data_IF_502855360099
#
_entry.id   IF_502855360099
#
_cell.length_a   1.000
_cell.length_b   1.000
_cell.length_c   1.000
_cell.angle_alpha   90.00
_cell.angle_beta   90.00
_cell.angle_gamma   90.00
#
_symmetry.space_group_name_H-M   'P 1'
#
loop_
_entity.id
_entity.type
_entity.pdbx_description
1 polymer ?
#
# COMPACT_ATOMS: atom_id res chain seq x y z
N UNK A 1 21.94 -11.58 9.74
CA UNK A 1 21.92 -12.80 9.17
C UNK A 1 21.64 -12.26 7.50
N UNK A 2 22.98 -12.40 6.89
CA UNK A 2 23.71 -12.35 5.61
C UNK A 2 22.68 -12.78 4.50
N UNK A 3 21.80 -13.70 4.88
CA UNK A 3 21.15 -14.54 3.99
C UNK A 3 19.39 -14.03 3.92
N UNK A 4 19.18 -13.23 4.86
CA UNK A 4 17.71 -12.90 5.40
C UNK A 4 17.51 -11.60 4.50
N UNK A 5 16.33 -11.64 3.63
CA UNK A 5 16.00 -10.17 2.78
C UNK A 5 15.20 -9.84 4.19
N UNK A 6 15.80 -8.41 3.81
CA UNK A 6 15.02 -7.50 5.09
C UNK A 6 14.35 -6.35 4.62
N UNK A 7 13.65 -5.98 5.03
CA UNK A 7 12.32 -5.31 5.26
C UNK A 7 12.60 -3.99 5.89
N UNK A 8 12.68 -2.32 5.49
CA UNK A 8 12.76 -1.36 6.65
C UNK A 8 11.66 -0.79 6.34
N UNK A 9 10.86 -0.59 7.71
CA UNK A 9 9.37 0.85 7.24
C UNK A 9 10.19 1.86 7.77
N UNK A 10 10.23 2.99 6.91
CA UNK A 10 10.64 4.21 7.57
C UNK A 10 10.01 5.39 7.33
N UNK A 11 9.62 6.50 7.45
CA UNK A 11 8.64 7.78 7.42
C UNK A 11 9.65 8.48 6.68
N UNK A 12 11.39 8.23 6.53
CA UNK A 12 12.10 8.91 5.10
C UNK A 12 12.63 9.87 5.28
N UNK A 13 12.28 10.54 6.64
CA UNK A 13 12.45 11.91 6.84
C UNK A 13 14.08 11.97 7.17
N UNK A 14 14.82 11.00 8.01
CA UNK A 14 16.28 10.94 8.45
C UNK A 14 16.83 10.95 7.49
N UNK A 15 16.63 10.25 6.59
CA UNK A 15 17.55 9.81 4.98
C UNK A 15 17.29 11.40 3.97
N UNK A 16 16.47 12.66 4.44
CA UNK A 16 16.97 14.00 4.03
C UNK A 16 18.43 14.56 4.85
N UNK A 17 18.76 13.59 5.25
CA UNK A 17 20.87 13.87 5.65
C UNK A 17 21.00 12.86 4.79
N UNK A 18 22.15 13.56 3.88
CA UNK A 18 22.94 12.16 3.16
C UNK A 18 23.99 11.54 3.81
N UNK A 19 24.58 11.99 4.84
CA UNK A 19 25.18 11.31 5.68
C UNK A 19 24.65 9.91 6.47
N UNK A 20 23.52 10.36 7.25
CA UNK A 20 22.40 8.88 7.39
C UNK A 20 22.30 7.90 6.40
N UNK A 21 21.97 8.59 5.02
CA UNK A 21 21.89 7.12 3.91
C UNK A 21 22.98 7.02 3.95
N UNK A 22 23.75 7.24 3.42
CA UNK A 22 25.19 6.69 3.14
C UNK A 22 25.79 5.74 4.76
N UNK A 23 25.60 6.00 5.58
CA UNK A 23 25.59 5.08 6.36
C UNK A 23 24.89 3.78 6.62
N UNK A 24 23.84 4.07 6.12
CA UNK A 24 22.38 2.74 5.90
C UNK A 24 23.23 2.32 4.38
N UNK A 25 23.32 2.38 3.31
CA UNK A 25 24.00 2.11 2.65
C UNK A 25 25.71 1.33 2.95
N UNK A 26 26.52 1.74 3.46
CA UNK A 26 27.70 1.27 3.99
C UNK A 26 27.13 -0.13 4.63
N UNK A 27 26.02 -0.37 5.25
CA UNK A 27 25.79 -1.93 6.20
C UNK A 27 25.92 -2.78 4.42
N UNK A 28 26.02 -2.24 3.22
CA UNK A 28 25.75 -3.17 2.23
C UNK A 28 24.83 -4.70 1.89
N UNK A 29 24.32 -4.47 2.35
CA UNK A 29 23.06 -5.93 2.86
C UNK A 29 22.63 -6.50 1.11
N UNK A 30 22.78 -7.43 0.59
CA UNK A 30 22.68 -7.57 -0.38
C UNK A 30 20.92 -7.73 -1.20
N UNK A 31 20.17 -7.34 0.09
CA UNK A 31 18.53 -7.99 0.23
C UNK A 31 18.13 -7.37 0.91
N UNK A 32 18.11 -5.35 0.80
CA UNK A 32 17.66 -4.94 1.71
C UNK A 32 16.43 -3.87 0.69
N UNK A 33 15.59 -4.16 1.34
CA UNK A 33 14.74 -2.61 1.02
C UNK A 33 14.09 -1.97 1.85
N UNK A 34 13.72 -0.92 1.29
CA UNK A 34 13.00 0.75 2.45
C UNK A 34 11.73 0.70 1.71
N UNK A 35 10.86 0.67 2.61
CA UNK A 35 9.01 0.65 2.05
C UNK A 35 9.54 2.36 3.05
N UNK A 36 8.93 3.08 2.51
CA UNK A 36 8.55 4.80 2.84
C UNK A 36 6.96 5.13 2.25
N UNK A 37 6.27 5.60 3.31
CA UNK A 37 4.89 5.96 3.14
C UNK A 37 4.59 7.37 2.75
N UNK A 38 4.07 7.36 1.53
CA UNK A 38 3.79 8.99 0.99
C UNK A 38 1.77 8.68 0.38
N UNK A 39 1.53 10.20 1.40
CA UNK A 39 -0.05 10.03 1.53
C UNK A 39 -0.57 10.76 0.42
N UNK A 40 0.04 11.49 -0.61
CA UNK A 40 -0.10 12.68 -1.34
C UNK A 40 0.65 12.89 -2.14
N UNK A 41 0.42 13.31 -3.52
CA UNK A 41 1.61 14.41 -4.24
C UNK A 41 1.77 15.81 -3.89
N UNK A 42 0.08 16.26 -3.21
CA UNK A 42 0.40 17.32 -3.10
C UNK A 42 0.78 17.74 -1.11
N UNK A 43 2.10 18.61 -0.96
CA UNK A 43 2.31 18.88 0.23
C UNK A 43 1.96 19.36 1.51
N UNK A 44 0.86 19.76 1.11
CA UNK A 44 0.03 20.55 2.55
C UNK A 44 -0.62 19.34 2.84
N UNK A 45 -1.51 18.35 1.72
CA UNK A 45 -2.50 16.82 2.07
C UNK A 45 -1.30 16.24 2.88
N UNK A 46 -0.43 15.54 2.34
CA UNK A 46 0.69 14.71 3.38
C UNK A 46 0.88 15.43 4.73
N UNK A 47 1.64 16.74 4.62
CA UNK A 47 2.03 17.53 6.11
C UNK A 47 1.01 17.11 6.87
N UNK A 48 -0.69 17.17 6.67
CA UNK A 48 -1.93 17.14 7.36
C UNK A 48 -1.88 15.99 7.95
N UNK A 49 -1.85 14.53 7.22
CA UNK A 49 -2.14 13.39 7.28
C UNK A 49 -0.78 13.09 8.42
N UNK A 50 0.18 13.77 8.34
CA UNK A 50 1.55 12.93 9.24
C UNK A 50 1.51 13.61 10.35
N UNK A 51 0.58 14.87 10.43
CA UNK A 51 0.36 15.51 11.60
C UNK A 51 1.99 16.62 11.60
N UNK A 52 2.82 16.93 10.98
CA UNK A 52 4.23 17.44 10.53
C UNK A 52 4.60 17.65 9.25
N UNK A 53 5.46 18.77 9.08
CA UNK A 53 5.72 19.44 7.42
C UNK A 53 7.17 18.81 7.52
N UNK A 54 6.94 17.44 6.72
CA UNK A 54 7.83 16.30 6.06
C UNK A 54 7.68 15.98 5.21
N UNK A 55 6.67 16.70 4.13
CA UNK A 55 7.01 16.32 2.59
C UNK A 55 8.28 16.22 2.05
N UNK A 56 8.92 17.32 1.74
CA UNK A 56 9.54 17.67 1.39
C UNK A 56 10.98 17.27 2.04
N UNK A 57 11.23 16.79 3.06
CA UNK A 57 12.37 15.58 3.75
C UNK A 57 12.40 14.20 3.00
N UNK A 58 10.87 14.37 3.57
CA UNK A 58 10.75 12.72 2.84
C UNK A 58 11.22 12.29 1.59
N UNK A 59 10.29 13.48 0.57
CA UNK A 59 10.80 13.34 -0.53
C UNK A 59 12.59 13.22 -1.08
N UNK A 60 13.36 14.39 -0.39
CA UNK A 60 14.71 14.58 -0.34
C UNK A 60 15.52 13.17 0.00
N UNK A 61 15.15 12.30 0.93
CA UNK A 61 15.19 10.97 1.83
C UNK A 61 15.26 9.62 0.90
N UNK A 62 14.06 9.97 -0.41
CA UNK A 62 14.01 9.17 -1.36
C UNK A 62 15.27 8.97 -2.35
N UNK A 63 15.32 10.46 -3.02
CA UNK A 63 16.28 10.61 -4.05
C UNK A 63 17.84 10.51 -2.89
N UNK A 64 18.02 11.12 -1.54
CA UNK A 64 19.16 10.53 -0.72
C UNK A 64 19.46 8.70 -1.48
N UNK A 65 18.43 7.60 -0.67
CA UNK A 65 18.38 6.39 -1.02
C UNK A 65 18.80 5.96 -2.17
N UNK A 66 18.05 6.71 -3.14
CA UNK A 66 18.51 6.07 -4.70
C UNK A 66 19.92 6.58 -5.19
N UNK A 67 20.64 8.00 -4.84
CA UNK A 67 21.88 8.04 -5.13
C UNK A 67 22.47 7.06 -4.42
N UNK A 68 22.24 6.40 -3.70
CA UNK A 68 23.56 5.17 -2.97
C UNK A 68 22.27 3.97 -3.64
N UNK A 69 22.09 3.55 -4.57
CA UNK A 69 21.15 2.79 -5.34
C UNK A 69 20.55 1.68 -3.97
N UNK A 70 20.13 2.36 -3.32
CA UNK A 70 19.14 1.29 -2.44
C UNK A 70 17.94 1.08 -3.25
N UNK A 71 17.08 -0.76 -2.75
CA UNK A 71 16.15 -0.67 -3.26
C UNK A 71 15.03 0.21 -2.35
N UNK A 72 14.29 0.82 -2.89
CA UNK A 72 12.99 1.75 -2.43
C UNK A 72 11.89 0.74 -2.90
N UNK A 73 11.00 0.77 -1.98
CA UNK A 73 9.03 0.70 -2.18
C UNK A 73 8.49 1.59 -1.99
N UNK A 74 7.52 2.61 -2.16
CA UNK A 74 6.37 3.42 -1.57
C UNK A 74 5.03 2.49 -1.16
N UNK A 75 4.58 2.91 -0.14
CA UNK A 75 3.32 2.53 0.46
C UNK A 75 2.67 3.44 0.80
N UNK A 76 1.81 3.20 -0.08
CA UNK A 76 -0.16 4.23 -0.31
C UNK A 76 -1.49 3.86 0.71
N UNK A 77 -1.47 4.43 1.67
CA UNK A 77 -2.42 4.11 2.84
C UNK A 77 -3.82 4.85 2.15
N UNK A 78 -4.83 4.02 1.65
CA UNK A 78 -6.23 4.40 0.96
C UNK A 78 -7.17 4.68 2.29
N UNK A 79 -6.90 6.21 2.23
CA UNK A 79 -8.38 6.65 3.51
C UNK A 79 -9.34 7.80 2.56
N UNK A 80 -10.29 8.13 3.10
CA UNK A 80 -11.72 9.28 2.73
C UNK A 80 -10.78 10.73 2.39
N UNK A 81 -9.57 10.98 2.65
CA UNK A 81 -9.31 12.29 2.59
C UNK A 81 -8.30 12.23 1.00
N UNK A 82 -7.69 10.74 0.96
CA UNK A 82 -6.82 10.82 -0.40
C UNK A 82 -6.75 9.79 -1.32
N UNK A 83 -8.18 9.42 -1.34
CA UNK A 83 -8.65 8.33 -2.35
C UNK A 83 -8.46 8.48 -3.50
N UNK A 84 -9.60 10.39 -3.91
CA UNK A 84 -9.38 10.62 -5.03
C UNK A 84 -8.26 11.30 -5.68
N UNK A 85 -7.03 11.34 -5.02
CA UNK A 85 -6.06 11.67 -5.89
C UNK A 85 -5.06 10.62 -5.86
N UNK A 86 -5.37 9.36 -5.88
CA UNK A 86 -4.70 8.59 -6.44
C UNK A 86 -4.15 8.41 -8.00
N UNK A 87 -4.84 8.34 -8.65
CA UNK A 87 -4.40 8.70 -10.07
C UNK A 87 -3.62 9.69 -10.01
N UNK A 88 -3.45 10.98 -9.28
CA UNK A 88 -2.24 11.78 -9.35
C UNK A 88 -1.38 11.67 -8.92
N UNK A 89 -0.98 10.97 -7.91
CA UNK A 89 -0.27 10.33 -6.76
C UNK A 89 0.63 9.32 -7.89
N UNK A 90 0.28 8.70 -8.22
CA UNK A 90 0.79 7.28 -9.03
C UNK A 90 1.42 8.29 -10.37
N UNK A 91 0.56 9.11 -10.95
CA UNK A 91 1.08 9.92 -11.98
C UNK A 91 2.44 10.50 -11.55
N UNK A 92 2.53 11.62 -10.07
CA UNK A 92 3.66 12.04 -9.34
C UNK A 92 4.76 11.29 -9.17
N UNK A 93 4.28 9.91 -8.75
CA UNK A 93 5.11 8.71 -8.57
C UNK A 93 6.24 8.69 -9.70
N UNK A 94 4.97 8.17 -11.33
CA UNK A 94 5.94 8.04 -12.16
C UNK A 94 6.94 8.99 -12.75
N UNK A 95 6.68 10.11 -12.20
CA UNK A 95 7.23 11.26 -12.87
C UNK A 95 8.75 11.97 -12.08
N UNK A 96 8.46 11.39 -10.78
CA UNK A 96 9.37 11.98 -10.47
C UNK A 96 10.20 11.18 -8.96
N UNK A 97 9.63 9.70 -9.42
CA UNK A 97 10.20 8.29 -8.61
C UNK A 97 11.00 7.69 -9.62
N UNK A 98 11.56 7.35 -10.50
CA UNK A 98 11.36 6.48 -11.29
C UNK A 98 12.95 5.79 -11.11
N UNK A 99 13.41 5.62 -9.85
CA UNK A 99 13.88 4.83 -9.45
C UNK A 99 13.36 4.09 -8.29
N UNK A 100 11.93 4.10 -8.15
CA UNK A 100 11.05 3.04 -7.10
C UNK A 100 10.95 2.01 -8.02
N UNK A 101 10.93 0.69 -7.07
CA UNK A 101 11.11 -0.04 -7.49
C UNK A 101 9.51 -1.31 -7.37
N UNK A 102 8.64 -0.96 -6.49
CA UNK A 102 7.71 -0.86 -5.95
C UNK A 102 6.59 -0.15 -5.32
N UNK A 103 5.23 -0.04 -5.74
CA UNK A 103 4.07 0.42 -5.33
C UNK A 103 3.30 -0.34 -4.56
N UNK A 104 3.17 0.18 -2.98
CA UNK A 104 2.32 -1.15 -2.15
C UNK A 104 1.00 -0.11 -1.80
N UNK A 105 -0.49 -0.27 -2.56
CA UNK A 105 -1.81 0.15 -2.10
C UNK A 105 -2.42 -0.11 -1.03
N UNK A 106 -2.76 -0.01 0.17
CA UNK A 106 -3.10 -0.53 0.80
C UNK A 106 -4.27 -0.08 1.43
N UNK A 107 -5.44 -0.51 1.75
CA UNK A 107 -6.47 -0.53 2.68
C UNK A 107 -6.35 0.09 3.59
N UNK A 108 -6.90 0.52 4.51
CA UNK A 108 -6.65 1.58 5.88
C UNK A 108 -6.78 0.09 7.27
N UNK A 109 -6.07 0.15 7.84
CA UNK A 109 -6.21 -0.92 8.97
C UNK A 109 -6.58 0.08 10.22
N UNK A 110 -7.94 -0.19 10.89
CA UNK A 110 -8.73 0.62 12.20
C UNK A 110 -8.10 0.41 13.03
N UNK A 111 -6.84 0.39 13.21
CA UNK A 111 -5.87 0.70 14.51
C UNK A 111 -4.73 2.08 14.97
N UNK A 112 -4.57 2.19 15.96
CA UNK A 112 -4.12 3.37 16.62
C UNK A 112 -5.46 4.66 16.65
N UNK A 113 -4.54 5.31 15.96
CA UNK A 113 -4.67 6.66 15.55
C UNK A 113 -6.39 6.66 15.02
N UNK A 114 -6.09 5.17 13.88
CA UNK A 114 -7.14 5.75 13.03
C UNK A 114 -8.11 5.30 13.36
N UNK A 115 -8.83 4.69 14.60
CA UNK A 115 -9.65 3.97 15.67
C UNK A 115 -10.28 5.22 16.19
N UNK A 116 -9.37 6.50 16.23
CA UNK A 116 -9.95 7.58 17.02
C UNK A 116 -10.15 8.52 15.98
N UNK A 117 -10.39 8.08 14.49
CA UNK A 117 -10.61 9.20 13.53
C UNK A 117 -10.93 8.62 12.18
N UNK A 118 -11.83 7.35 12.63
CA UNK A 118 -12.83 6.86 11.18
C UNK A 118 -13.44 7.36 10.97
N UNK A 119 -14.33 8.61 11.29
CA UNK A 119 -15.35 8.94 10.70
C UNK A 119 -14.71 9.99 9.71
N UNK A 120 -13.52 10.91 9.45
CA UNK A 120 -12.54 11.50 8.84
C UNK A 120 -11.63 10.98 7.87
N UNK A 121 -11.41 9.21 8.12
CA UNK A 121 -10.36 8.31 7.39
C UNK A 121 -11.30 7.44 6.74
N UNK A 122 -12.08 6.88 7.29
CA UNK A 122 -13.06 5.16 6.90
C UNK A 122 -13.51 5.94 5.46
N UNK A 123 -13.49 4.47 4.56
CA UNK A 123 -14.35 4.98 2.99
C UNK A 123 -14.17 3.46 3.29
N UNK A 124 -15.39 2.99 2.19
CA UNK A 124 -15.76 1.51 1.98
C UNK A 124 -14.83 1.30 0.75
N UNK A 125 -13.76 0.25 0.53
CA UNK A 125 -12.80 0.04 -0.21
C UNK A 125 -14.01 -0.04 -1.54
N UNK A 126 -15.22 -0.17 -1.92
CA UNK A 126 -15.86 -0.41 -3.01
C UNK A 126 -15.89 1.06 -3.65
N UNK A 127 -15.84 1.99 -2.95
CA UNK A 127 -16.46 3.43 -3.13
C UNK A 127 -14.80 3.75 -3.75
N UNK A 128 -13.48 3.63 -3.32
CA UNK A 128 -12.81 4.15 -4.56
C UNK A 128 -12.00 3.31 -5.40
N UNK A 129 -12.55 2.08 -5.51
CA UNK A 129 -12.61 1.05 -6.88
C UNK A 129 -11.89 1.76 -7.87
N UNK A 130 -12.48 2.72 -8.74
CA UNK A 130 -12.12 3.23 -9.79
C UNK A 130 -10.79 4.14 -10.14
N UNK A 131 -10.73 4.82 -8.65
CA UNK A 131 -9.66 5.79 -8.82
C UNK A 131 -7.81 4.74 -8.04
N UNK A 132 -8.53 3.35 -7.33
CA UNK A 132 -7.33 2.66 -7.39
C UNK A 132 -7.47 1.86 -8.47
N UNK A 133 -8.29 1.72 -9.38
CA UNK A 133 -7.71 1.02 -10.93
C UNK A 133 -7.21 1.90 -11.75
N UNK A 134 -7.70 3.34 -11.84
CA UNK A 134 -6.59 3.86 -12.76
C UNK A 134 -5.09 3.90 -12.06
N UNK A 135 -5.01 4.07 -10.78
CA UNK A 135 -3.50 4.58 -9.98
C UNK A 135 -2.43 3.12 -10.25
N UNK A 136 -3.15 1.87 -10.14
CA UNK A 136 -2.66 0.57 -10.45
C UNK A 136 -2.18 0.29 -11.93
N UNK A 137 -3.22 0.78 -12.85
CA UNK A 137 -2.91 0.11 -13.82
C UNK A 137 -2.04 1.09 -15.00
N UNK A 138 -2.04 2.34 -14.29
CA UNK A 138 -1.01 3.16 -14.78
C UNK A 138 0.42 2.96 -14.16
N UNK A 139 0.61 2.70 -12.92
CA UNK A 139 2.23 2.31 -12.44
C UNK A 139 2.53 1.34 -12.94
N UNK A 140 1.73 -0.21 -13.13
CA UNK A 140 2.18 -1.32 -14.10
C UNK A 140 2.39 -1.17 -15.29
N UNK A 141 1.64 -0.39 -15.80
CA UNK A 141 2.39 -0.56 -17.09
C UNK A 141 3.70 0.43 -17.44
N UNK A 142 3.81 1.31 -16.58
CA UNK A 142 4.90 2.15 -17.00
C UNK A 142 5.75 1.30 -15.96
N UNK A 143 5.86 -0.41 -15.95
CA UNK A 143 7.10 -0.84 -15.36
C UNK A 143 7.40 -0.69 -13.90
N UNK A 144 6.46 -0.43 -13.04
CA UNK A 144 6.68 -0.05 -11.66
C UNK A 144 6.12 -1.24 -11.21
N UNK A 145 6.41 -1.84 -10.36
CA UNK A 145 5.50 -3.13 -9.76
C UNK A 145 4.50 -2.66 -8.85
N UNK A 146 3.88 -3.23 -8.73
CA UNK A 146 2.40 -2.56 -8.05
C UNK A 146 1.57 -3.90 -7.35
N UNK A 147 1.60 -3.75 -5.80
CA UNK A 147 1.12 -4.46 -5.17
C UNK A 147 -0.50 -3.92 -4.42
N UNK A 148 -1.75 -4.87 -4.09
CA UNK A 148 -2.86 -3.97 -3.32
C UNK A 148 -2.87 -5.07 -2.10
N UNK A 149 -2.88 -4.44 -0.78
CA UNK A 149 -2.28 -5.29 0.64
C UNK A 149 -3.99 -4.97 0.99
N UNK A 150 -4.23 -5.97 1.64
CA UNK A 150 -5.36 -5.61 2.91
C UNK A 150 -6.98 -5.70 2.27
N UNK A 151 -6.61 -6.24 1.16
CA UNK A 151 -8.37 -6.35 0.53
C UNK A 151 -8.89 -7.24 0.07
N UNK A 152 -9.79 -7.40 0.08
CA UNK A 152 -10.69 -8.60 0.06
C UNK A 152 -11.35 -8.44 -1.38
N UNK A 153 -10.96 -9.88 -2.15
CA UNK A 153 -11.05 -9.95 -3.49
C UNK A 153 -12.61 -9.95 -3.87
N UNK A 154 -13.01 -9.81 -3.29
CA UNK A 154 -14.95 -10.03 -3.87
C UNK A 154 -15.05 -8.48 -3.58
N UNK A 155 -14.47 -7.48 -2.95
CA UNK A 155 -14.48 -6.00 -2.79
C UNK A 155 -14.01 -5.38 -4.47
N UNK A 156 -12.76 -6.04 -4.62
CA UNK A 156 -12.39 -5.55 -5.86
C UNK A 156 -12.46 -5.84 -7.57
N UNK A 157 -12.62 -5.22 -8.01
CA UNK A 157 -12.76 -5.37 -9.49
C UNK A 157 -12.06 -6.81 -9.69
N UNK A 158 -12.37 -7.42 -10.43
CA UNK A 158 -11.73 -8.40 -11.22
C UNK A 158 -10.40 -8.34 -11.73
N UNK A 159 -10.02 -7.16 -12.89
CA UNK A 159 -8.43 -6.73 -13.26
C UNK A 159 -7.65 -6.27 -12.06
N UNK A 160 -8.32 -5.87 -10.67
CA UNK A 160 -7.43 -5.78 -9.76
C UNK A 160 -7.07 -6.89 -8.97
N UNK A 161 -7.69 -8.13 -9.05
CA UNK A 161 -7.23 -8.89 -8.13
C UNK A 161 -5.87 -9.60 -8.17
N UNK A 162 -5.34 -9.69 -9.77
CA UNK A 162 -4.10 -10.34 -9.96
C UNK A 162 -2.82 -9.80 -8.96
N UNK A 163 -3.33 -8.04 -8.76
CA UNK A 163 -2.41 -7.47 -8.01
C UNK A 163 -2.52 -7.63 -6.31
N UNK A 164 -3.42 -7.85 -5.97
CA UNK A 164 -3.80 -8.57 -4.35
C UNK A 164 -3.11 -9.43 -4.25
N UNK A 165 -2.38 -9.10 -2.48
CA UNK A 165 -1.55 -9.83 -1.81
C UNK A 165 -2.07 -9.87 -0.23
N UNK A 166 -2.07 -11.40 -0.10
CA UNK A 166 -2.23 -11.79 1.76
C UNK A 166 -1.24 -11.05 2.35
N UNK A 167 -1.68 -10.83 3.30
CA UNK A 167 -0.49 -10.55 4.89
C UNK A 167 -0.11 -11.82 5.11
N UNK A 168 1.17 -11.43 5.35
CA UNK A 168 2.40 -12.26 5.73
C UNK A 168 1.98 -12.74 7.50
N UNK A 169 1.07 -12.29 8.14
CA UNK A 169 0.45 -12.33 9.57
C UNK A 169 -0.90 -13.08 9.30
N UNK A 170 -0.51 -14.19 9.99
CA UNK A 170 -1.80 -14.90 10.55
C UNK A 170 -3.14 -14.10 11.24
N UNK A 171 -2.64 -13.24 11.98
CA UNK A 171 -4.08 -12.70 12.92
C UNK A 171 -4.50 -11.50 12.48
N UNK A 172 -4.33 -11.16 10.53
CA UNK A 172 -4.63 -10.77 9.53
C UNK A 172 -5.67 -11.59 8.56
N UNK A 173 -5.89 -12.91 9.14
CA UNK A 173 -6.43 -13.93 7.79
C UNK A 173 -7.91 -14.49 8.68
N UNK A 174 -8.69 -13.73 8.83
CA UNK A 174 -9.82 -13.55 9.62
C UNK A 174 -10.82 -13.39 8.31
N UNK A 175 -11.82 -14.28 8.71
CA UNK A 175 -12.69 -14.50 7.65
C UNK A 175 -14.74 -14.90 8.17
N UNK A 176 -15.38 -13.63 7.18
CA UNK A 176 -16.76 -14.03 7.85
C UNK A 176 -17.31 -15.08 7.21
N UNK A 177 -18.29 -15.46 7.90
CA UNK A 177 -19.22 -16.71 7.52
C UNK A 177 -19.87 -16.76 5.77
N UNK A 178 -19.92 -15.63 5.13
CA UNK A 178 -20.37 -15.48 3.78
C UNK A 178 -19.27 -16.00 3.27
N UNK A 179 -18.05 -15.97 3.81
CA UNK A 179 -16.81 -16.43 3.07
C UNK A 179 -16.74 -17.62 3.09
N UNK A 180 -17.49 -18.81 3.74
CA UNK A 180 -17.12 -20.09 3.29
C UNK A 180 -17.80 -20.47 2.27
N UNK A 181 -16.89 -21.19 1.72
CA UNK A 181 -17.10 -22.11 0.24
C UNK A 181 -17.06 -21.27 -0.69
N UNK A 182 -16.68 -19.72 -0.64
CA UNK A 182 -15.69 -19.15 -1.62
C UNK A 182 -14.80 -19.24 -2.33
N UNK A 183 -14.64 -19.54 -3.71
CA UNK A 183 -13.80 -19.95 -4.16
C UNK A 183 -12.61 -19.49 -4.29
N UNK A 184 -12.16 -18.36 -4.00
CA UNK A 184 -10.92 -17.21 -3.63
C UNK A 184 -10.85 -17.13 -2.27
N UNK A 185 -11.43 -17.81 -1.28
CA UNK A 185 -11.00 -17.84 0.13
C UNK A 185 -9.60 -17.90 0.75
N UNK A 186 -8.65 -19.11 -0.39
CA UNK A 186 -7.23 -19.36 -0.11
C UNK A 186 -6.33 -18.04 -0.57
N UNK A 187 -6.86 -17.39 -1.67
CA UNK A 187 -6.38 -16.11 -1.90
C UNK A 187 -6.18 -14.88 -1.76
N UNK A 188 -7.57 -15.05 -0.62
CA UNK A 188 -8.28 -13.78 -0.39
C UNK A 188 -7.27 -13.09 1.08
N UNK A 189 -7.30 -11.63 1.58
CA UNK A 189 -6.26 -11.54 2.48
C UNK A 189 -7.56 -11.23 3.37
N UNK A 190 -8.86 -11.51 3.06
CA UNK A 190 -9.30 -11.94 4.39
C UNK A 190 -9.32 -10.59 5.73
N UNK A 191 -9.87 -10.54 6.90
CA UNK A 191 -10.30 -9.50 7.29
C UNK A 191 -8.88 -9.26 8.75
N UNK A 192 -8.88 -8.26 8.74
CA UNK A 192 -8.10 -7.67 10.17
C UNK A 192 -8.91 -8.18 11.68
N UNK A 193 -8.42 -8.72 12.91
CA UNK A 193 -9.14 -9.08 13.88
C UNK A 193 -9.75 -7.62 14.19
N UNK A 194 -8.70 -6.17 14.45
CA UNK A 194 -9.27 -5.42 15.02
C UNK A 194 -10.47 -4.34 14.09
N UNK A 195 -10.96 -4.86 12.52
CA UNK A 195 -11.97 -4.21 11.80
C UNK A 195 -13.32 -4.18 12.49
N UNK A 196 -14.06 -4.97 13.37
CA UNK A 196 -15.10 -5.12 13.82
C UNK A 196 -16.08 -4.43 13.64
N UNK A 197 -16.26 -3.39 13.03
CA UNK A 197 -17.23 -2.53 12.38
C UNK A 197 -17.11 -1.30 11.11
N UNK A 198 -15.98 -1.85 10.53
CA UNK A 198 -15.51 -0.88 9.51
C UNK A 198 -15.54 -1.97 8.08
N UNK A 199 -16.63 -2.45 7.75
CA UNK A 199 -16.36 -3.96 6.90
C UNK A 199 -17.14 -3.20 5.76
N UNK A 200 -16.84 -3.79 4.72
CA UNK A 200 -17.24 -3.37 3.13
C UNK A 200 -18.68 -3.98 3.01
N UNK A 201 -19.61 -3.28 2.56
CA UNK A 201 -21.13 -3.26 2.86
C UNK A 201 -21.54 -4.75 1.59
N UNK A 202 -20.18 -3.96 0.83
CA UNK A 202 -19.86 -5.30 -0.61
C UNK A 202 -19.46 -7.16 -0.44
N UNK A 203 -19.20 -7.15 1.03
CA UNK A 203 -18.70 -8.36 1.08
C UNK A 203 -19.87 -9.42 0.49
N UNK A 204 -18.98 -10.27 -0.52
CA UNK A 204 -20.20 -11.82 -0.54
C UNK A 204 -19.21 -12.58 -0.83
N UNK A 205 -19.36 -14.02 -1.24
CA UNK A 205 -18.68 -15.17 -2.12
C UNK A 205 -18.87 -15.03 -3.45
N UNK A 206 -17.65 -15.03 -3.83
CA UNK A 206 -17.31 -15.23 -5.30
C UNK A 206 -17.81 -17.24 -5.49
N UNK A 207 -18.74 -17.42 -6.64
CA UNK A 207 -18.76 -18.74 -6.80
C UNK A 207 -18.11 -19.06 -7.74
N UNK A 208 -18.18 -20.28 -8.53
CA UNK A 208 -17.14 -21.19 -9.64
C UNK A 208 -18.32 -20.84 -10.74
N UNK A 209 -17.94 -19.98 -11.35
CA UNK A 209 -19.28 -19.75 -12.70
C UNK A 209 -18.39 -20.69 -13.72
N UNK A 210 -18.89 -21.25 -14.55
CA UNK A 210 -18.58 -22.75 -15.22
C UNK A 210 -17.37 -21.91 -16.67
N UNK A 211 -16.85 -21.07 -16.30
CA UNK A 211 -15.77 -20.37 -16.94
C UNK A 211 -14.35 -20.85 -15.81
N UNK A 212 -14.10 -21.48 -14.63
CA UNK A 212 -13.23 -21.68 -14.21
C UNK A 212 -12.63 -23.48 -14.20
N UNK A 213 -13.04 -23.76 -15.63
CA UNK A 213 -12.58 -25.00 -16.13
C UNK A 213 -11.69 -25.33 -16.93
N UNK A 214 -10.54 -24.96 -17.06
CA UNK A 214 -9.14 -24.74 -17.78
C UNK A 214 -8.18 -24.54 -17.03
#
# INVERSE_FOLDING_TARGET
CPKAAISILSNGVKFADIDYAAKLAACNHHDLQIDIPIFSDIASIHNHIVGAKTFYKTVQGLYNLAQFGQQIGLRVVIHKQTYKRLPQLADYIYHNFPFVTQVAFMQMETTGLAETNLKDLWIDPYDYNNELREAVLLLNDRGITTYIYNAQLCVLPPELRPFAKQSISEWKDIYLPVCDGCVLKGECGGFFSTNNNNISTHIHKIECTDSCTE
#
